data_IF_397790048558
#
_entry.id   IF_397790048558
#
_cell.length_a   1.000
_cell.length_b   1.000
_cell.length_c   1.000
_cell.angle_alpha   90.00
_cell.angle_beta   90.00
_cell.angle_gamma   90.00
#
_symmetry.space_group_name_H-M   'P 1'
#
loop_
_entity.id
_entity.type
_entity.pdbx_description
1 polymer ?
#
# COMPACT_ATOMS: atom_id res chain seq x y z
N UNK A 1 -48.08 30.39 -46.15
CA UNK A 1 -48.64 28.98 -45.92
C UNK A 1 -47.33 28.43 -45.66
N UNK A 2 -47.03 28.05 -44.51
CA UNK A 2 -47.03 26.98 -43.56
C UNK A 2 -46.36 25.49 -44.02
N UNK A 3 -45.84 24.32 -43.62
CA UNK A 3 -45.42 24.35 -42.11
C UNK A 3 -44.81 23.45 -41.55
N UNK A 4 -43.45 23.02 -40.66
CA UNK A 4 -43.58 21.79 -40.30
C UNK A 4 -42.50 20.71 -40.44
N UNK A 5 -41.78 19.86 -40.46
CA UNK A 5 -41.08 20.02 -38.60
C UNK A 5 -39.49 18.94 -38.76
N UNK A 6 -38.89 19.00 -37.95
CA UNK A 6 -38.08 18.52 -37.18
C UNK A 6 -36.78 19.30 -36.18
N UNK A 7 -36.94 19.68 -35.27
CA UNK A 7 -36.58 19.06 -33.66
C UNK A 7 -34.96 19.43 -33.93
N UNK A 8 -34.91 20.58 -32.74
CA UNK A 8 -34.52 20.20 -31.34
C UNK A 8 -32.99 20.19 -31.45
N UNK A 9 -32.33 20.90 -30.37
CA UNK A 9 -31.87 21.29 -29.32
C UNK A 9 -31.02 22.52 -29.65
N UNK A 10 -31.47 24.12 -28.99
CA UNK A 10 -30.74 25.04 -28.63
C UNK A 10 -29.44 24.87 -28.10
N UNK A 11 -27.86 25.37 -28.45
CA UNK A 11 -26.50 24.81 -27.57
C UNK A 11 -27.02 25.14 -25.79
N UNK A 12 -27.12 24.29 -25.17
CA UNK A 12 -26.83 24.08 -23.74
C UNK A 12 -25.57 24.18 -23.53
N UNK A 13 -25.34 25.35 -23.46
CA UNK A 13 -23.71 25.64 -22.94
C UNK A 13 -23.22 25.63 -21.49
N UNK A 14 -22.67 24.75 -20.67
CA UNK A 14 -22.11 24.60 -19.52
C UNK A 14 -22.38 25.94 -18.81
N UNK A 15 -23.36 25.73 -18.04
CA UNK A 15 -23.43 27.16 -17.46
C UNK A 15 -22.16 26.96 -16.24
N UNK A 16 -21.34 27.70 -16.29
CA UNK A 16 -20.45 28.23 -15.64
C UNK A 16 -20.53 28.26 -13.69
N UNK A 17 -20.39 27.59 -13.23
CA UNK A 17 -20.75 27.51 -11.67
C UNK A 17 -20.36 28.22 -11.09
N UNK A 18 -21.40 28.97 -10.79
CA UNK A 18 -21.32 30.62 -9.49
C UNK A 18 -19.97 30.52 -8.96
N UNK A 19 -19.15 31.71 -8.83
CA UNK A 19 -18.22 31.44 -7.81
C UNK A 19 -18.04 31.27 -6.66
N UNK A 20 -19.57 31.89 -5.94
CA UNK A 20 -20.13 31.75 -5.13
C UNK A 20 -20.10 30.69 -4.07
N UNK A 21 -20.78 29.66 -5.15
CA UNK A 21 -21.06 28.29 -5.17
C UNK A 21 -19.70 27.26 -5.29
N UNK A 22 -18.83 27.72 -5.84
CA UNK A 22 -17.26 27.12 -5.87
C UNK A 22 -17.05 27.64 -4.47
N UNK A 23 -16.88 28.54 -3.99
CA UNK A 23 -15.95 28.97 -2.80
C UNK A 23 -16.85 28.43 -1.39
N UNK A 24 -18.06 28.04 -1.63
CA UNK A 24 -19.28 27.34 -0.66
C UNK A 24 -18.82 25.83 -0.56
N UNK A 25 -18.50 25.50 -1.83
CA UNK A 25 -17.96 23.98 -1.39
C UNK A 25 -16.74 23.69 -1.49
N UNK A 26 -16.09 24.56 -1.64
CA UNK A 26 -14.28 24.43 -0.85
C UNK A 26 -14.33 24.46 0.40
N UNK A 27 -15.21 25.26 0.89
CA UNK A 27 -15.41 25.23 2.34
C UNK A 27 -16.15 23.93 2.82
N UNK A 28 -16.93 23.01 2.44
CA UNK A 28 -17.27 22.15 2.62
C UNK A 28 -16.57 20.92 2.49
N UNK A 29 -16.05 21.38 1.40
CA UNK A 29 -14.65 19.75 1.10
C UNK A 29 -13.53 20.06 2.34
N UNK A 30 -13.14 21.11 2.96
CA UNK A 30 -12.06 20.99 4.09
C UNK A 30 -13.07 20.77 5.36
N UNK A 31 -14.07 20.80 5.28
CA UNK A 31 -14.73 20.46 6.58
C UNK A 31 -14.89 18.86 6.96
N UNK A 32 -15.20 18.27 5.45
CA UNK A 32 -15.10 16.85 5.30
C UNK A 32 -13.84 15.90 5.37
N UNK A 33 -12.77 16.62 4.57
CA UNK A 33 -11.38 16.27 5.13
C UNK A 33 -10.87 16.40 6.48
N UNK A 34 -11.19 17.61 7.28
CA UNK A 34 -10.93 17.83 8.40
C UNK A 34 -11.57 16.66 9.31
N UNK A 35 -12.82 16.24 8.98
CA UNK A 35 -13.44 15.36 9.83
C UNK A 35 -12.89 13.90 9.38
N UNK A 36 -12.38 13.87 8.21
CA UNK A 36 -11.82 12.04 7.93
C UNK A 36 -10.64 11.67 8.48
N UNK A 37 -9.73 13.13 8.71
CA UNK A 37 -8.63 13.15 9.02
C UNK A 37 -9.05 12.77 10.74
N UNK A 38 -9.63 13.69 11.71
CA UNK A 38 -10.84 13.37 13.15
C UNK A 38 -10.62 11.70 13.40
N UNK A 39 -11.29 11.45 12.54
CA UNK A 39 -12.32 9.98 12.09
C UNK A 39 -10.48 8.62 12.13
N UNK A 40 -9.98 9.19 11.00
CA UNK A 40 -8.13 8.27 11.06
C UNK A 40 -7.61 8.21 12.33
N UNK A 41 -7.10 9.79 13.10
CA UNK A 41 -6.48 9.37 13.91
C UNK A 41 -7.36 8.72 15.14
N UNK A 42 -8.40 8.88 15.47
CA UNK A 42 -9.59 7.76 15.98
C UNK A 42 -9.02 6.39 15.68
N UNK A 43 -8.67 5.91 15.00
CA UNK A 43 -9.27 4.68 14.03
C UNK A 43 -7.82 3.96 14.50
N UNK A 44 -6.95 4.82 14.04
CA UNK A 44 -5.48 4.16 14.47
C UNK A 44 -4.93 3.83 15.84
N UNK A 45 -6.01 4.95 16.77
CA UNK A 45 -5.57 5.04 18.44
C UNK A 45 -6.39 3.85 18.77
N UNK A 46 -7.31 3.63 18.65
CA UNK A 46 -8.56 2.36 18.68
C UNK A 46 -7.99 0.84 18.46
N UNK A 47 -7.47 1.10 17.05
CA UNK A 47 -7.00 -0.05 16.63
C UNK A 47 -5.61 -0.74 17.33
N UNK A 48 -4.16 0.42 17.28
CA UNK A 48 -2.63 -0.03 17.94
C UNK A 48 -3.35 -0.93 19.18
N UNK A 49 -3.81 -0.92 20.16
CA UNK A 49 -3.99 -2.08 21.32
C UNK A 49 -4.88 -3.42 20.51
N UNK A 50 -5.35 -3.36 19.51
CA UNK A 50 -6.20 -4.43 19.15
C UNK A 50 -5.15 -5.22 18.16
N UNK A 51 -4.23 -4.60 17.54
CA UNK A 51 -2.98 -5.24 16.92
C UNK A 51 -2.16 -5.70 17.85
N UNK A 52 -1.86 -5.09 18.75
CA UNK A 52 -0.82 -5.63 19.58
C UNK A 52 -1.25 -6.94 19.65
N UNK A 53 -2.50 -7.28 20.59
CA UNK A 53 -3.01 -8.45 20.69
C UNK A 53 -3.32 -9.53 20.15
N UNK A 54 -3.51 -9.44 18.72
CA UNK A 54 -3.40 -9.58 18.18
C UNK A 54 -2.50 -10.21 17.29
N UNK A 55 -1.02 -9.94 17.36
CA UNK A 55 0.55 -9.84 16.96
C UNK A 55 0.81 -11.09 18.12
N UNK A 56 0.40 -10.75 19.21
CA UNK A 56 0.48 -11.41 20.46
C UNK A 56 0.21 -13.00 19.94
N UNK A 57 -1.21 -13.19 19.35
CA UNK A 57 -1.62 -14.49 19.19
C UNK A 57 -0.97 -15.18 17.52
N UNK A 58 -0.75 -14.48 16.73
CA UNK A 58 0.19 -14.55 15.42
C UNK A 58 1.09 -15.10 15.86
N UNK A 59 2.32 -14.61 16.11
CA UNK A 59 3.57 -14.99 17.28
C UNK A 59 3.21 -16.65 17.95
N UNK A 60 1.94 -17.05 17.92
CA UNK A 60 2.04 -18.62 18.40
C UNK A 60 1.75 -19.65 17.50
N UNK A 61 1.42 -18.72 16.50
CA UNK A 61 1.26 -19.79 14.99
C UNK A 61 2.83 -19.99 14.34
N UNK A 62 3.46 -21.21 13.81
CA UNK A 62 4.61 -21.07 13.63
C UNK A 62 3.99 -20.96 12.05
N UNK A 63 5.68 -19.88 11.08
CA UNK A 63 5.28 -19.42 9.75
C UNK A 63 3.82 -18.75 10.02
N UNK A 64 3.33 -18.25 10.75
CA UNK A 64 1.67 -17.69 10.08
C UNK A 64 1.89 -16.59 8.68
N UNK A 65 2.68 -15.79 8.90
CA UNK A 65 2.68 -14.63 7.77
C UNK A 65 3.36 -15.12 6.53
N UNK A 66 4.25 -16.15 6.35
CA UNK A 66 4.46 -16.65 5.09
C UNK A 66 3.70 -17.50 4.80
N UNK A 67 2.54 -18.44 5.33
CA UNK A 67 1.24 -19.08 4.97
C UNK A 67 0.13 -18.16 4.40
N UNK A 68 0.24 -16.81 5.11
CA UNK A 68 -0.81 -15.74 4.75
C UNK A 68 -0.46 -15.32 3.21
N UNK A 69 1.13 -14.99 3.38
CA UNK A 69 1.68 -14.19 1.88
C UNK A 69 1.16 -15.11 0.80
N UNK A 70 1.92 -16.49 1.12
CA UNK A 70 1.96 -17.50 0.20
C UNK A 70 0.50 -17.99 -0.81
N UNK A 71 -0.16 -17.33 0.26
CA UNK A 71 -2.22 -17.96 -0.42
C UNK A 71 -2.86 -16.70 -0.62
N UNK A 72 -2.04 -15.35 -0.63
CA UNK A 72 -3.21 -14.69 -0.47
C UNK A 72 -3.07 -13.89 -1.86
N UNK A 73 -4.15 -13.63 -2.86
CA UNK A 73 -4.47 -13.47 -4.03
C UNK A 73 -3.42 -12.23 -4.80
N UNK A 74 -3.43 -10.95 -3.76
CA UNK A 74 -2.81 -10.48 -4.26
C UNK A 74 -1.45 -10.44 -4.03
N UNK A 75 -0.98 -11.14 -3.30
CA UNK A 75 0.59 -11.11 -2.86
C UNK A 75 1.26 -12.49 -3.73
N UNK A 76 0.66 -13.46 -3.64
CA UNK A 76 1.30 -14.88 -3.79
C UNK A 76 1.94 -14.69 -5.10
N UNK A 77 1.26 -14.14 -6.30
CA UNK A 77 1.86 -13.89 -7.43
C UNK A 77 3.85 -13.78 -7.65
N UNK A 78 4.01 -12.38 -6.01
CA UNK A 78 5.16 -11.64 -6.40
C UNK A 78 6.03 -12.68 -5.69
N UNK A 79 5.69 -13.73 -5.17
CA UNK A 79 7.00 -14.89 -4.61
C UNK A 79 7.08 -15.50 -5.84
N UNK A 80 8.42 -15.06 -5.90
CA UNK A 80 9.23 -15.69 -7.14
C UNK A 80 10.84 -15.80 -6.48
N UNK A 81 11.32 -16.99 -7.43
CA UNK A 81 12.77 -17.27 -7.24
C UNK A 81 12.67 -17.95 -5.52
N UNK A 82 13.58 -16.99 -4.91
CA UNK A 82 13.69 -17.54 -3.55
C UNK A 82 13.05 -16.82 -2.65
N UNK A 83 11.60 -16.34 -3.00
CA UNK A 83 11.16 -15.44 -2.13
C UNK A 83 10.32 -16.05 -1.49
N UNK A 84 9.29 -17.60 -1.59
CA UNK A 84 9.15 -18.47 -0.80
C UNK A 84 10.11 -18.99 0.03
N UNK A 85 11.61 -18.73 0.03
CA UNK A 85 11.94 -19.34 0.66
C UNK A 85 12.09 -18.20 2.33
N UNK A 86 12.45 -16.97 1.56
CA UNK A 86 12.66 -15.33 2.92
C UNK A 86 11.50 -15.33 3.26
N UNK A 87 10.27 -15.37 2.29
CA UNK A 87 8.88 -15.06 3.65
C UNK A 87 9.00 -16.60 4.53
N UNK A 88 9.64 -17.42 4.79
CA UNK A 88 9.66 -18.10 5.80
C UNK A 88 10.14 -17.76 6.93
N UNK A 89 11.18 -16.70 6.84
CA UNK A 89 12.16 -16.07 8.18
C UNK A 89 11.33 -14.39 8.74
N UNK A 90 9.77 -14.44 8.29
CA UNK A 90 9.10 -13.25 8.57
C UNK A 90 8.99 -13.64 9.61
N UNK A 91 9.07 -13.00 11.26
CA UNK A 91 8.41 -13.40 12.33
C UNK A 91 7.13 -12.36 12.36
N UNK A 92 7.26 -11.17 11.52
CA UNK A 92 5.87 -10.51 11.93
C UNK A 92 5.98 -9.56 10.20
N UNK A 93 4.42 -9.03 10.34
CA UNK A 93 4.28 -7.98 9.04
C UNK A 93 3.25 -7.04 10.31
N UNK A 94 3.83 -5.90 10.55
CA UNK A 94 3.25 -4.20 10.54
C UNK A 94 2.98 -3.32 9.26
N UNK A 95 1.60 -2.82 9.31
CA UNK A 95 1.34 -1.69 8.75
C UNK A 95 0.89 -0.49 9.61
N UNK A 96 1.97 0.47 9.79
CA UNK A 96 1.87 1.78 10.24
C UNK A 96 1.18 3.01 9.37
N UNK A 97 -0.45 3.22 9.61
CA UNK A 97 -0.93 4.89 9.27
C UNK A 97 -0.13 5.85 9.76
N UNK A 98 -0.32 7.01 8.85
CA UNK A 98 -0.11 8.02 9.22
C UNK A 98 -1.01 8.71 9.89
N UNK A 99 -0.96 9.65 10.79
CA UNK A 99 -1.99 10.34 11.56
C UNK A 99 -1.98 12.01 11.11
N UNK A 100 -1.41 12.01 10.08
CA UNK A 100 -0.75 13.29 9.75
C UNK A 100 -1.39 13.41 7.70
N UNK A 101 -1.57 11.94 7.54
CA UNK A 101 -2.03 11.52 5.64
C UNK A 101 -3.12 10.29 6.12
N UNK A 102 -4.62 11.12 5.05
CA UNK A 102 -4.91 9.46 4.72
C UNK A 102 -4.37 8.48 4.05
N UNK A 103 -3.78 9.17 2.99
CA UNK A 103 -2.78 7.98 1.78
C UNK A 103 -1.45 7.45 2.82
N UNK A 104 -0.89 8.43 3.63
CA UNK A 104 0.51 7.81 3.84
C UNK A 104 0.36 6.82 4.88
N UNK A 105 1.52 5.59 4.45
CA UNK A 105 1.11 4.55 5.66
C UNK A 105 2.98 4.06 5.23
N UNK A 106 3.16 2.79 6.39
CA UNK A 106 4.14 2.24 6.02
C UNK A 106 3.88 0.71 6.01
N UNK A 107 4.99 0.05 5.63
CA UNK A 107 4.86 -1.36 5.83
C UNK A 107 6.11 -1.84 6.18
N UNK A 108 6.43 -2.72 7.49
CA UNK A 108 7.27 -3.20 8.49
C UNK A 108 7.14 -4.75 8.38
N UNK A 109 8.28 -5.28 7.85
CA UNK A 109 8.54 -6.62 7.83
C UNK A 109 9.81 -6.98 8.62
N UNK A 110 9.25 -7.87 9.85
CA UNK A 110 10.00 -8.43 10.85
C UNK A 110 10.63 -9.86 10.80
N UNK A 111 12.37 -10.00 10.56
CA UNK A 111 12.85 -10.77 10.18
C UNK A 111 13.36 -11.52 11.37
N UNK A 112 13.39 -13.06 11.51
CA UNK A 112 14.60 -13.48 12.04
C UNK A 112 15.87 -13.72 11.44
N UNK A 113 16.53 -14.34 12.37
CA UNK A 113 18.39 -14.44 11.44
C UNK A 113 17.61 -15.05 10.66
N UNK A 114 18.65 -15.33 9.20
CA UNK A 114 18.39 -16.08 8.03
C UNK A 114 19.40 -15.56 7.71
N UNK A 115 19.78 -16.73 6.40
CA UNK A 115 20.81 -16.65 5.20
C UNK A 115 20.91 -15.72 4.77
N UNK A 116 19.83 -14.74 3.99
CA UNK A 116 19.83 -14.01 2.91
C UNK A 116 20.12 -12.58 2.91
N UNK A 117 20.13 -12.04 4.08
CA UNK A 117 20.61 -10.52 4.51
C UNK A 117 20.84 -10.46 5.69
N UNK A 118 21.33 -9.23 6.43
CA UNK A 118 21.33 -9.28 8.02
C UNK A 118 20.50 -8.17 8.37
N UNK A 119 19.50 -7.27 7.98
CA UNK A 119 18.34 -6.97 8.01
C UNK A 119 17.33 -7.50 9.26
N UNK A 120 17.03 -7.14 10.04
CA UNK A 120 16.14 -7.86 11.30
C UNK A 120 14.88 -7.09 10.79
N UNK A 121 15.02 -5.86 10.15
CA UNK A 121 13.39 -5.45 9.58
C UNK A 121 13.91 -4.87 7.87
N UNK A 122 12.71 -4.99 7.44
CA UNK A 122 12.55 -3.72 6.04
C UNK A 122 11.50 -3.04 6.35
N UNK A 123 11.79 -1.66 6.04
CA UNK A 123 10.30 -0.83 5.82
C UNK A 123 10.45 -0.27 4.29
N UNK A 124 8.96 -0.55 3.73
CA UNK A 124 8.85 0.49 2.94
C UNK A 124 7.60 1.39 3.26
N UNK A 125 7.83 2.91 2.99
CA UNK A 125 7.16 3.96 3.25
C UNK A 125 6.77 4.51 2.18
N UNK A 126 5.26 4.61 2.19
CA UNK A 126 4.28 5.39 0.68
C UNK A 126 3.90 6.60 1.46
N UNK A 127 4.62 7.54 0.66
CA UNK A 127 3.99 9.46 1.37
C UNK A 127 3.22 9.69 0.63
N UNK A 128 2.30 10.26 0.60
CA UNK A 128 1.77 11.58 -0.01
C UNK A 128 2.07 12.99 0.57
N UNK A 129 2.84 13.48 -0.10
CA UNK A 129 3.12 15.35 0.46
C UNK A 129 1.88 16.33 0.01
N UNK A 130 2.55 17.36 0.67
CA UNK A 130 1.47 18.37 0.73
C UNK A 130 1.21 18.94 -0.83
N UNK A 131 2.03 18.58 -1.84
CA UNK A 131 1.48 19.00 -3.18
C UNK A 131 0.32 18.14 -3.45
N UNK A 132 0.27 16.82 -2.64
CA UNK A 132 -0.28 15.58 -3.41
C UNK A 132 0.66 14.66 -4.16
N UNK A 133 1.70 14.50 -4.24
CA UNK A 133 3.01 13.85 -5.24
C UNK A 133 2.99 12.98 -3.95
N UNK A 134 3.26 11.48 -4.59
CA UNK A 134 3.21 10.34 -3.96
C UNK A 134 4.81 9.83 -4.07
N UNK A 135 5.86 9.84 -2.87
CA UNK A 135 7.15 9.22 -2.72
C UNK A 135 6.95 7.75 -2.12
N UNK A 136 7.94 6.85 -2.42
CA UNK A 136 8.37 5.47 -1.73
C UNK A 136 9.28 5.96 -1.20
N UNK A 137 9.38 5.11 -0.21
CA UNK A 137 11.11 5.03 0.51
C UNK A 137 11.26 3.48 1.24
N UNK A 138 12.19 2.64 1.12
CA UNK A 138 12.23 1.75 1.24
C UNK A 138 13.48 1.38 1.50
N UNK A 139 13.83 0.46 2.56
CA UNK A 139 14.80 -0.01 3.21
C UNK A 139 16.23 -0.68 2.06
N UNK A 140 17.47 -0.54 2.59
CA UNK A 140 18.64 -1.14 1.14
C UNK A 140 18.49 -2.49 2.08
N UNK A 141 18.72 -3.55 1.42
CA UNK A 141 18.83 -4.67 1.45
C UNK A 141 20.36 -5.14 2.19
N UNK A 142 20.66 -5.63 3.21
CA UNK A 142 22.21 -5.87 3.50
C UNK A 142 22.35 -7.01 3.29
N UNK A 143 22.58 -7.72 1.98
CA UNK A 143 22.72 -9.42 1.36
C UNK A 143 23.96 -9.49 2.05
N UNK A 144 23.96 -11.52 2.50
CA UNK A 144 25.11 -11.50 2.81
C UNK A 144 25.50 -12.09 1.49
N UNK A 145 27.09 -12.20 1.57
CA UNK A 145 27.86 -12.33 0.08
C UNK A 145 27.47 -13.36 -0.82
N UNK A 146 26.99 -13.40 -1.93
CA UNK A 146 26.67 -14.38 -2.84
C UNK A 146 24.82 -14.85 -2.72
N UNK A 147 23.92 -13.94 -1.79
CA UNK A 147 22.76 -14.24 -1.36
C UNK A 147 21.78 -13.19 -1.86
N UNK A 148 22.43 -12.09 -2.74
CA UNK A 148 21.86 -11.06 -3.60
C UNK A 148 21.21 -12.08 -4.77
N UNK A 149 19.39 -12.69 -4.54
CA UNK A 149 18.84 -13.42 -5.92
C UNK A 149 18.29 -12.34 -6.71
N UNK A 150 17.89 -10.62 -5.68
CA UNK A 150 17.20 -10.27 -6.80
C UNK A 150 18.10 -9.62 -8.02
N UNK A 151 19.36 -9.70 -8.00
CA UNK A 151 19.85 -9.10 -9.11
C UNK A 151 19.58 -10.16 -10.87
N UNK A 152 19.45 -9.47 -11.97
CA UNK A 152 19.15 -9.95 -12.79
C UNK A 152 20.11 -11.11 -13.50
N UNK A 153 19.47 -12.74 -13.54
CA UNK A 153 20.00 -13.60 -14.09
C UNK A 153 19.91 -13.33 -15.65
N UNK A 154 20.86 -13.40 -16.53
CA UNK A 154 21.15 -12.73 -18.17
C UNK A 154 19.93 -13.96 -18.76
N UNK A 155 19.28 -14.58 -17.86
CA UNK A 155 18.44 -15.72 -19.11
C UNK A 155 16.84 -15.78 -19.22
N UNK A 156 16.30 -14.94 -18.63
CA UNK A 156 15.22 -14.77 -18.52
C UNK A 156 15.02 -13.20 -18.04
N UNK A 157 14.47 -12.88 -19.69
CA UNK A 157 13.73 -11.31 -19.41
C UNK A 157 12.49 -10.74 -19.71
N UNK A 158 11.48 -12.29 -18.83
CA UNK A 158 10.17 -11.89 -17.92
C UNK A 158 10.49 -11.03 -16.99
N UNK A 159 9.32 -10.05 -16.57
CA UNK A 159 9.91 -9.12 -15.47
C UNK A 159 9.42 -9.96 -14.29
N UNK A 160 10.53 -10.20 -13.58
CA UNK A 160 10.47 -10.97 -12.17
C UNK A 160 9.75 -9.74 -11.40
N UNK A 161 8.68 -9.99 -10.88
CA UNK A 161 8.02 -9.12 -10.17
C UNK A 161 8.47 -9.80 -8.38
N UNK A 162 10.05 -9.81 -7.99
CA UNK A 162 9.92 -10.45 -7.16
C UNK A 162 9.41 -9.66 -5.86
N UNK A 163 8.65 -10.25 -4.89
CA UNK A 163 8.06 -9.54 -3.82
C UNK A 163 9.42 -9.37 -3.12
N UNK A 164 10.62 -9.44 -2.53
CA UNK A 164 11.71 -9.03 -1.61
C UNK A 164 12.48 -8.16 -2.97
N UNK A 165 12.23 -7.93 -3.65
CA UNK A 165 12.87 -6.97 -4.80
C UNK A 165 12.18 -5.76 -4.71
N UNK A 166 10.47 -5.84 -4.59
CA UNK A 166 9.75 -4.77 -4.71
C UNK A 166 10.12 -4.06 -3.23
N UNK A 167 10.31 -4.46 -1.89
CA UNK A 167 10.54 -4.25 -0.86
C UNK A 167 11.89 -3.48 -0.68
N UNK A 168 12.69 -3.29 -1.39
CA UNK A 168 14.00 -2.59 -2.41
C UNK A 168 13.74 -1.82 -3.13
N UNK A 169 13.16 -1.68 -3.89
CA UNK A 169 12.73 -0.81 -4.87
C UNK A 169 11.85 0.79 -4.39
N UNK A 170 12.14 1.93 -4.87
CA UNK A 170 11.74 3.44 -4.64
C UNK A 170 10.47 3.47 -5.78
N UNK A 171 10.41 2.61 -6.76
CA UNK A 171 9.19 3.02 -8.24
C UNK A 171 8.04 3.44 -6.67
N UNK A 172 7.42 5.02 -7.80
CA UNK A 172 6.05 5.18 -7.96
C UNK A 172 4.78 4.93 -8.81
N UNK A 173 5.00 3.92 -9.51
CA UNK A 173 3.92 3.54 -10.21
C UNK A 173 2.95 3.25 -9.72
N UNK A 174 1.90 3.12 -10.39
CA UNK A 174 0.60 2.51 -10.05
C UNK A 174 0.47 1.42 -9.05
N UNK A 175 1.05 0.49 -10.06
CA UNK A 175 1.52 -0.78 -9.47
C UNK A 175 2.22 -1.34 -8.02
N UNK A 176 3.01 -0.45 -8.04
CA UNK A 176 3.68 -0.34 -6.53
C UNK A 176 2.93 0.53 -5.29
N UNK A 177 2.00 1.21 -5.66
CA UNK A 177 1.04 1.84 -4.87
C UNK A 177 -0.31 1.14 -4.66
N UNK A 178 -0.77 0.39 -5.57
CA UNK A 178 -2.26 -0.44 -5.58
C UNK A 178 -1.54 -1.99 -4.16
N UNK A 179 -0.13 -2.32 -4.54
CA UNK A 179 0.32 -3.54 -4.46
C UNK A 179 0.40 -2.97 -2.19
N UNK A 180 0.75 -1.94 -2.70
CA UNK A 180 1.09 -1.09 -0.84
C UNK A 180 0.05 -1.09 -0.62
N UNK A 181 -1.27 -0.66 -1.19
CA UNK A 181 -2.97 -0.53 -0.67
C UNK A 181 -3.51 -1.58 -0.63
N UNK A 182 -3.28 -2.80 -0.99
CA UNK A 182 -3.40 -4.11 -0.43
C UNK A 182 -3.35 -4.86 0.55
N UNK A 183 -1.56 -4.32 1.35
CA UNK A 183 -0.94 -4.94 2.74
C UNK A 183 -1.74 -3.54 3.29
N UNK A 184 -2.05 -2.71 3.23
CA UNK A 184 -2.95 -1.77 4.31
C UNK A 184 -4.20 -1.92 4.67
N UNK A 185 -5.14 -2.49 3.34
CA UNK A 185 -6.46 -2.49 2.99
C UNK A 185 -7.19 -4.21 3.48
N UNK A 186 -5.99 -4.60 3.03
CA UNK A 186 -6.95 -6.19 2.42
C UNK A 186 -5.76 -7.27 3.35
N UNK A 187 -4.53 -7.18 3.18
CA UNK A 187 -3.54 -8.73 4.01
C UNK A 187 -3.61 -8.17 5.42
N UNK A 188 -3.23 -7.24 5.63
CA UNK A 188 -2.90 -6.83 7.20
C UNK A 188 -4.09 -7.05 7.93
N UNK A 189 -4.91 -5.98 7.30
CA UNK A 189 -6.70 -6.11 8.17
C UNK A 189 -6.85 -7.45 8.50
N UNK A 190 -7.13 -8.74 7.10
CA UNK A 190 -7.88 -9.38 6.56
C UNK A 190 -6.51 -10.84 7.26
N UNK A 191 -5.48 -10.70 7.36
CA UNK A 191 -4.72 -12.35 7.92
C UNK A 191 -5.10 -13.03 8.34
N UNK A 192 -6.10 -13.17 9.41
CA UNK A 192 -6.69 -14.33 9.59
C UNK A 192 -7.67 -15.13 8.48
N UNK A 193 -8.53 -14.36 8.21
CA UNK A 193 -9.43 -14.52 7.63
C UNK A 193 -9.41 -15.04 6.19
#
# INVERSE_FOLDING_TARGET
MAASLHSEIENGGIRTIDEAINEEMKAINQEIEAAEFEIAKQQIKVFKPIYEKRKKVFKKIPKFWSQVLTKHIFVAQYLVNDDDSVVQYIDDITVEKDENSLESFKIILSFSENEYFKNKELVKEFIVDADGQRKIKSTPIDWIEGRDYTKKRKVDEEEDESFIKWFSEENTDDSSWELGRNFRDEVYPQAWM
#
